data_IF_206243805829
#
_entry.id   IF_206243805829
#
_cell.length_a   1.000
_cell.length_b   1.000
_cell.length_c   1.000
_cell.angle_alpha   90.00
_cell.angle_beta   90.00
_cell.angle_gamma   90.00
#
_symmetry.space_group_name_H-M   'P 1'
#
loop_
_entity.id
_entity.type
_entity.pdbx_description
1 polymer ?
#
# COMPACT_ATOMS: atom_id res chain seq x y z
N UNK A 1 12.85 23.09 3.66
CA UNK A 1 13.76 21.92 4.56
C UNK A 1 13.00 20.39 3.58
N UNK A 2 13.84 19.92 3.58
CA UNK A 2 13.44 18.23 3.32
C UNK A 2 12.01 17.45 4.51
N UNK A 3 11.57 17.00 4.55
CA UNK A 3 10.91 16.55 5.70
C UNK A 3 10.54 15.24 5.82
N UNK A 4 10.11 14.56 6.56
CA UNK A 4 9.67 13.13 7.16
C UNK A 4 7.53 13.21 7.45
N UNK A 5 7.26 12.34 6.63
CA UNK A 5 5.75 12.25 6.68
C UNK A 5 5.18 11.21 6.81
N UNK A 6 4.19 10.83 7.35
CA UNK A 6 3.38 9.39 6.70
C UNK A 6 2.17 9.61 5.94
N UNK A 7 2.17 8.56 5.51
CA UNK A 7 0.45 8.51 4.43
C UNK A 7 -0.42 7.67 4.56
N UNK A 8 -1.37 7.98 5.28
CA UNK A 8 -2.63 7.10 5.30
C UNK A 8 -3.41 7.09 4.52
N UNK A 9 -3.94 5.95 4.17
CA UNK A 9 -5.00 5.76 3.34
C UNK A 9 -6.21 6.09 3.70
N UNK A 10 -6.62 7.20 3.58
CA UNK A 10 -8.65 7.82 3.97
C UNK A 10 -9.77 7.56 3.19
N UNK A 11 -10.90 7.16 3.65
CA UNK A 11 -11.71 7.31 2.88
C UNK A 11 -11.99 8.62 2.59
N UNK A 12 -13.26 9.25 2.03
CA UNK A 12 -14.02 10.58 1.63
C UNK A 12 -14.53 11.06 3.34
N UNK A 13 -14.43 10.65 4.46
CA UNK A 13 -14.76 11.03 5.55
C UNK A 13 -13.50 10.94 6.67
N UNK A 14 -12.49 10.59 5.78
CA UNK A 14 -11.61 11.15 6.72
C UNK A 14 -10.98 9.68 7.51
N UNK A 15 -11.47 8.62 7.06
CA UNK A 15 -11.55 7.48 8.17
C UNK A 15 -10.66 6.41 7.07
N UNK A 16 -9.65 5.46 7.99
CA UNK A 16 -8.84 4.78 7.80
C UNK A 16 -9.97 3.24 7.14
N UNK A 17 -9.20 2.32 6.39
CA UNK A 17 -10.38 1.50 5.75
C UNK A 17 -10.23 0.83 7.32
N UNK A 18 -11.25 -0.52 7.62
CA UNK A 18 -11.84 -1.10 8.52
C UNK A 18 -10.20 -3.10 8.02
N UNK A 19 -10.48 -3.35 9.46
CA UNK A 19 -9.78 -4.63 9.70
C UNK A 19 -10.39 -5.86 8.20
N UNK A 20 -11.62 -5.52 8.04
CA UNK A 20 -12.02 -5.88 7.32
C UNK A 20 -12.30 -5.82 5.62
N UNK A 21 -12.06 -4.74 5.55
CA UNK A 21 -11.30 -4.01 4.15
C UNK A 21 -10.59 -4.75 3.94
N UNK A 22 -9.43 -4.41 4.76
CA UNK A 22 -8.09 -4.96 4.70
C UNK A 22 -7.62 -6.32 4.43
N UNK A 23 -9.00 -6.88 4.82
CA UNK A 23 -8.47 -8.36 4.08
C UNK A 23 -9.06 -8.84 3.19
N UNK A 24 -10.11 -8.54 2.20
CA UNK A 24 -10.51 -8.36 1.56
C UNK A 24 -9.21 -7.48 -0.08
N UNK A 25 -8.39 -6.53 0.36
CA UNK A 25 -7.77 -6.14 -0.37
C UNK A 25 -6.93 -7.22 -0.15
N UNK A 26 -6.41 -7.39 0.90
CA UNK A 26 -5.36 -8.91 1.30
C UNK A 26 -5.49 -9.99 0.27
N UNK A 27 -6.91 -10.51 0.21
CA UNK A 27 -6.99 -11.62 -0.62
C UNK A 27 -6.99 -11.29 -1.98
N UNK A 28 -7.34 -10.17 -2.85
CA UNK A 28 -7.25 -9.25 -3.82
C UNK A 28 -5.98 -9.25 -4.53
N UNK A 29 -4.83 -8.76 -3.68
CA UNK A 29 -3.54 -8.94 -3.38
C UNK A 29 -2.88 -10.39 -3.60
N UNK A 30 -3.05 -11.42 -3.12
CA UNK A 30 -2.50 -12.65 -2.94
C UNK A 30 -2.98 -12.86 -4.28
N UNK A 31 -4.35 -13.08 -5.13
CA UNK A 31 -4.74 -13.54 -6.27
C UNK A 31 -3.78 -12.79 -7.07
N UNK A 32 -3.81 -11.13 -7.12
CA UNK A 32 -2.96 -10.53 -8.22
C UNK A 32 -1.47 -11.09 -8.08
N UNK A 33 -1.00 -11.55 -7.68
CA UNK A 33 0.64 -11.98 -7.58
C UNK A 33 0.60 -13.52 -7.85
N UNK A 34 -0.35 -14.55 -7.79
CA UNK A 34 -0.62 -15.73 -8.06
C UNK A 34 -0.67 -16.07 -9.28
N UNK A 35 -1.35 -14.68 -10.41
CA UNK A 35 -0.99 -15.09 -11.57
C UNK A 35 -2.07 -16.08 -12.03
N UNK A 36 -2.97 -16.29 -11.22
CA UNK A 36 -4.10 -17.83 -11.66
C UNK A 36 -4.77 -16.73 -12.77
N UNK A 37 -4.94 -17.52 -14.10
CA UNK A 37 -5.66 -17.24 -15.41
C UNK A 37 -7.59 -17.32 -14.69
N UNK A 38 -8.10 -17.69 -13.62
CA UNK A 38 -9.50 -17.78 -13.46
C UNK A 38 -9.67 -16.32 -12.69
N UNK A 39 -8.75 -15.39 -12.29
CA UNK A 39 -8.64 -14.08 -11.94
C UNK A 39 -7.73 -13.19 -12.87
N UNK A 40 -7.49 -13.68 -14.43
CA UNK A 40 -7.09 -12.89 -15.47
C UNK A 40 -7.81 -11.44 -15.24
N UNK A 41 -9.55 -11.55 -15.65
CA UNK A 41 -9.77 -10.07 -15.91
C UNK A 41 -10.39 -9.21 -14.76
N UNK A 42 -10.40 -10.09 -13.44
CA UNK A 42 -9.99 -8.57 -12.60
C UNK A 42 -8.39 -8.21 -12.30
N UNK A 43 -7.68 -8.77 -12.70
CA UNK A 43 -6.75 -7.89 -12.50
C UNK A 43 -6.31 -7.09 -13.51
N UNK A 44 -6.30 -7.75 -15.37
CA UNK A 44 -6.74 -6.57 -16.16
C UNK A 44 -7.60 -5.24 -15.71
N UNK A 45 -8.54 -5.49 -15.06
CA UNK A 45 -9.06 -4.21 -14.74
C UNK A 45 -8.24 -3.61 -13.29
N UNK A 46 -7.61 -4.08 -12.46
CA UNK A 46 -6.81 -3.18 -11.25
C UNK A 46 -5.53 -3.02 -12.44
N UNK A 47 -4.68 -3.43 -13.07
CA UNK A 47 -4.19 -2.84 -13.81
C UNK A 47 -4.19 -1.70 -14.94
N UNK A 48 -5.16 -1.92 -15.14
CA UNK A 48 -5.56 -0.31 -15.89
C UNK A 48 -5.81 1.00 -15.44
N UNK A 49 -6.38 0.60 -14.19
CA UNK A 49 -6.85 1.86 -12.83
C UNK A 49 -5.17 1.67 -12.39
N UNK A 50 -3.89 1.49 -12.42
CA UNK A 50 -2.90 1.57 -11.97
C UNK A 50 -2.05 2.45 -12.84
N UNK A 51 -1.99 2.52 -13.96
CA UNK A 51 -1.28 4.07 -15.33
C UNK A 51 -0.58 2.92 -16.33
N UNK A 52 -0.55 3.09 -17.44
CA UNK A 52 0.19 3.81 -18.64
C UNK A 52 0.32 1.95 -19.60
N UNK A 53 -0.43 0.64 -18.98
CA UNK A 53 0.21 -0.64 -20.21
C UNK A 53 -1.11 -0.81 -20.25
N UNK A 54 -1.72 -0.90 -20.97
CA UNK A 54 -2.79 -1.99 -21.71
C UNK A 54 -2.85 -3.57 -21.37
N UNK A 55 -2.69 -3.69 -20.17
CA UNK A 55 -2.38 -5.40 -19.84
C UNK A 55 -4.03 -5.85 -20.41
N UNK A 56 -4.40 -6.55 -21.07
CA UNK A 56 -5.23 -7.59 -21.38
C UNK A 56 -5.58 -8.32 -20.80
N UNK A 57 -6.91 -9.71 -20.84
CA UNK A 57 -7.16 -10.25 -20.13
C UNK A 57 -6.61 -11.69 -20.83
N UNK A 58 -6.08 -11.61 -22.09
CA UNK A 58 -5.26 -12.55 -23.11
C UNK A 58 -3.63 -12.80 -22.43
N UNK A 59 -3.31 -11.74 -22.65
CA UNK A 59 -1.66 -11.05 -22.09
C UNK A 59 -1.68 -11.66 -20.65
N UNK A 60 -2.31 -11.59 -19.73
CA UNK A 60 -2.49 -12.52 -18.44
C UNK A 60 -2.19 -14.10 -18.81
N UNK A 61 -3.61 -14.29 -19.40
CA UNK A 61 -3.37 -15.64 -19.48
C UNK A 61 -2.50 -16.48 -20.34
N UNK A 62 -2.11 -15.58 -21.07
CA UNK A 62 -0.56 -16.41 -22.21
C UNK A 62 0.07 -16.33 -21.35
N UNK A 63 0.47 -15.50 -20.32
CA UNK A 63 2.06 -15.40 -18.93
C UNK A 63 2.87 -14.29 -19.76
N UNK A 64 2.37 -13.40 -20.51
CA UNK A 64 2.95 -12.41 -21.23
C UNK A 64 2.66 -10.93 -20.31
N UNK A 65 2.05 -11.39 -19.24
CA UNK A 65 2.19 -10.09 -18.33
C UNK A 65 3.16 -9.76 -16.65
N UNK A 66 3.41 -9.14 -16.41
CA UNK A 66 4.68 -8.92 -15.78
C UNK A 66 4.24 -8.28 -14.82
N UNK A 67 3.88 -8.89 -13.66
CA UNK A 67 3.60 -8.30 -12.45
C UNK A 67 4.29 -7.67 -11.40
N UNK A 68 4.14 -6.27 -11.20
CA UNK A 68 4.88 -5.24 -10.20
C UNK A 68 6.70 -5.46 -11.06
N UNK A 69 6.36 -5.52 -12.52
CA UNK A 69 7.56 -5.25 -13.35
C UNK A 69 8.65 -6.37 -13.16
N UNK A 70 7.91 -7.46 -13.00
CA UNK A 70 9.22 -8.81 -12.87
C UNK A 70 9.55 -9.01 -12.04
N UNK A 71 9.85 -7.84 -10.67
CA UNK A 71 10.80 -8.20 -9.68
C UNK A 71 9.95 -9.36 -8.98
N UNK A 72 10.06 -10.27 -8.59
CA UNK A 72 10.19 -11.34 -7.29
C UNK A 72 10.47 -10.32 -6.22
N UNK A 73 11.46 -9.45 -5.83
CA UNK A 73 11.53 -8.72 -4.39
C UNK A 73 10.16 -7.96 -4.26
N UNK A 74 9.83 -7.40 -5.30
CA UNK A 74 7.98 -6.70 -5.23
C UNK A 74 7.36 -7.74 -4.97
N UNK A 75 6.90 -8.94 -5.46
CA UNK A 75 5.93 -9.58 -4.96
C UNK A 75 6.53 -10.17 -3.41
N UNK A 76 7.63 -10.52 -3.41
CA UNK A 76 7.97 -10.87 -2.08
C UNK A 76 6.92 -9.42 -0.66
N UNK A 77 7.97 -8.79 -1.19
CA UNK A 77 7.58 -7.82 -0.39
C UNK A 77 6.05 -7.38 -0.03
N UNK A 78 4.90 -7.41 -1.00
CA UNK A 78 4.02 -7.31 -0.92
C UNK A 78 2.85 -8.53 -0.39
N UNK A 79 3.10 -9.93 -0.07
CA UNK A 79 3.18 -11.18 0.12
C UNK A 79 3.69 -11.33 1.73
N UNK A 80 4.91 -10.12 1.84
CA UNK A 80 5.37 -10.56 3.72
C UNK A 80 4.09 -9.52 4.00
N UNK A 81 3.92 -8.43 3.44
CA UNK A 81 3.03 -7.34 4.19
C UNK A 81 1.68 -7.96 4.18
N UNK A 82 0.71 -8.64 3.37
CA UNK A 82 0.20 -9.32 3.15
C UNK A 82 -0.01 -10.56 4.82
N UNK A 83 1.23 -11.33 4.95
CA UNK A 83 1.14 -11.95 5.63
C UNK A 83 0.90 -11.44 6.90
N UNK A 84 1.68 -10.54 7.17
CA UNK A 84 2.00 -9.13 8.36
C UNK A 84 0.28 -8.71 9.14
N UNK A 85 0.15 -8.19 8.02
CA UNK A 85 -1.41 -7.38 8.34
C UNK A 85 -2.14 -9.04 8.97
N UNK A 86 -2.62 -9.88 8.19
CA UNK A 86 -3.27 -11.08 8.34
C UNK A 86 -2.87 -11.09 9.55
N UNK A 87 -2.03 -11.14 10.28
CA UNK A 87 -1.08 -11.69 11.33
C UNK A 87 -1.75 -11.07 12.80
N UNK A 88 -1.66 -9.60 11.79
CA UNK A 88 -2.51 -8.60 13.31
C UNK A 88 -4.16 -8.41 13.22
N UNK A 89 -4.67 -8.68 12.16
CA UNK A 89 -5.90 -9.06 12.02
C UNK A 89 -6.78 -9.67 12.69
N UNK A 90 -6.29 -10.89 12.50
CA UNK A 90 -6.50 -12.22 13.08
C UNK A 90 -6.72 -12.19 14.66
N UNK A 91 -6.07 -11.53 15.24
CA UNK A 91 -6.22 -11.47 17.01
C UNK A 91 -6.90 -10.39 17.27
N UNK A 92 -7.62 -9.64 16.27
CA UNK A 92 -8.55 -8.81 17.23
C UNK A 92 -9.70 -9.39 16.93
N UNK A 93 -10.82 -8.53 17.98
CA UNK A 93 -12.23 -9.36 18.16
C UNK A 93 -13.29 -8.82 16.75
N UNK A 94 -14.25 -9.48 16.66
CA UNK A 94 -15.16 -8.92 15.99
C UNK A 94 -15.71 -6.98 15.85
N UNK A 95 -15.38 -6.64 17.04
CA UNK A 95 -15.58 -5.31 17.56
C UNK A 95 -14.88 -4.11 16.40
N UNK A 96 -13.58 -4.81 17.35
CA UNK A 96 -12.34 -4.40 16.14
C UNK A 96 -11.98 -4.24 15.09
N UNK A 97 -13.00 -5.30 14.32
CA UNK A 97 -12.80 -5.72 12.74
C UNK A 97 -13.53 -4.33 11.83
N UNK A 98 -14.34 -3.84 12.93
CA UNK A 98 -14.93 -2.82 12.11
C UNK A 98 -14.48 -1.60 12.45
N UNK A 99 -13.91 -1.25 13.26
CA UNK A 99 -13.05 -0.19 13.36
C UNK A 99 -11.97 0.51 12.44
N UNK A 100 -11.92 1.68 12.14
CA UNK A 100 -10.95 2.10 11.17
C UNK A 100 -9.03 1.79 12.04
N UNK A 101 -8.45 1.30 10.75
CA UNK A 101 -7.34 0.71 11.47
C UNK A 101 -6.11 2.00 11.62
N UNK A 102 -5.52 2.43 12.37
CA UNK A 102 -4.48 3.45 12.84
C UNK A 102 -3.33 3.53 11.96
N UNK A 103 -3.04 3.07 10.56
CA UNK A 103 -1.62 2.06 9.92
C UNK A 103 -1.83 3.08 8.66
N UNK A 104 -0.34 2.84 8.38
CA UNK A 104 -0.01 3.37 6.72
C UNK A 104 0.34 2.59 6.36
N UNK A 105 -0.40 3.22 4.67
CA UNK A 105 -0.33 1.64 3.81
C UNK A 105 -0.05 1.92 2.17
N UNK A 106 0.72 1.17 1.54
CA UNK A 106 1.91 1.58 0.07
C UNK A 106 0.40 1.94 -1.04
N UNK A 107 1.56 2.54 -1.97
CA UNK A 107 0.18 3.11 -3.31
C UNK A 107 -0.27 1.47 -3.61
N UNK A 108 -0.02 0.65 -3.97
CA UNK A 108 -0.69 -0.66 -4.47
C UNK A 108 -1.73 -1.07 -4.05
N UNK A 109 -2.13 -0.67 -2.20
CA UNK A 109 -2.95 -1.30 -1.86
C UNK A 109 -4.05 0.19 -2.12
N UNK A 110 -3.45 1.37 -1.99
CA UNK A 110 -4.42 2.24 -2.33
C UNK A 110 -5.67 1.77 -3.76
N UNK A 111 -4.78 1.34 -4.99
CA UNK A 111 -5.50 1.03 -5.84
C UNK A 111 -6.49 -0.18 -5.54
N UNK A 112 -6.09 -1.44 -4.98
CA UNK A 112 -6.58 -2.59 -4.64
C UNK A 112 -8.25 -1.78 -3.51
N UNK A 113 -8.13 -0.85 -2.44
CA UNK A 113 -8.84 -0.40 -2.35
C UNK A 113 -9.91 0.27 -2.77
N UNK A 114 -9.44 1.27 -3.96
CA UNK A 114 -10.35 1.83 -5.13
C UNK A 114 -10.98 0.89 -5.64
N UNK A 115 -10.43 0.03 -6.07
CA UNK A 115 -10.79 -1.10 -6.72
C UNK A 115 -12.10 -1.93 -6.35
N UNK A 116 -12.01 -2.32 -4.54
CA UNK A 116 -12.95 -2.97 -4.07
C UNK A 116 -13.94 -2.30 -3.96
N UNK A 117 -13.89 -1.30 -3.27
CA UNK A 117 -14.45 -0.07 -2.64
C UNK A 117 -14.81 1.54 -3.66
N UNK A 118 -14.92 1.27 -4.56
CA UNK A 118 -15.04 2.30 -5.48
C UNK A 118 -16.04 3.74 -4.78
N UNK A 119 -17.16 3.01 -4.08
CA UNK A 119 -17.81 4.22 -3.26
C UNK A 119 -17.37 4.53 -1.89
N UNK A 120 -16.54 3.93 -1.83
CA UNK A 120 -15.80 4.98 -0.06
C UNK A 120 -14.81 6.29 -0.77
N UNK A 121 -14.25 6.42 -2.14
CA UNK A 121 -13.57 7.16 -2.15
C UNK A 121 -12.16 6.97 -1.53
N UNK A 122 -11.51 6.21 -1.49
CA UNK A 122 -10.06 6.02 -0.89
C UNK A 122 -8.90 7.17 -1.26
N UNK A 123 -8.36 7.83 -0.70
CA UNK A 123 -7.18 8.87 -0.56
C UNK A 123 -6.04 8.34 0.17
N UNK A 124 -4.69 8.74 -0.56
CA UNK A 124 -3.77 8.93 0.65
C UNK A 124 -4.05 10.21 1.12
N UNK A 125 -4.00 10.31 2.26
CA UNK A 125 -3.25 11.79 3.16
C UNK A 125 -1.88 12.06 3.11
N UNK A 126 -1.46 12.95 3.35
CA UNK A 126 0.16 12.79 3.89
C UNK A 126 0.14 14.06 5.30
N UNK A 127 0.80 13.41 5.99
CA UNK A 127 0.66 14.12 7.43
C UNK A 127 2.58 14.38 7.56
N UNK A 128 2.69 15.83 7.39
CA UNK A 128 3.97 15.58 7.94
C UNK A 128 4.34 15.72 9.38
N UNK A 129 5.65 14.92 9.90
CA UNK A 129 5.55 14.72 11.31
C UNK A 129 6.82 15.73 11.71
N UNK A 130 8.25 15.87 10.92
CA UNK A 130 8.51 16.92 11.01
C UNK A 130 9.64 17.63 9.84
N UNK A 131 10.28 18.78 9.99
CA UNK A 131 11.07 19.26 9.05
C UNK A 131 12.51 18.96 9.83
N UNK A 132 13.14 18.80 8.49
CA UNK A 132 14.82 18.38 8.61
C UNK A 132 15.91 19.65 8.08
N UNK A 133 16.69 20.19 8.60
CA UNK A 133 17.89 21.15 7.77
C UNK A 133 18.19 20.33 6.39
N UNK A 134 18.26 19.03 6.78
CA UNK A 134 19.16 18.27 5.58
C UNK A 134 18.78 17.16 4.90
N UNK A 135 18.61 16.48 4.02
CA UNK A 135 18.13 14.71 3.66
C UNK A 135 18.83 14.25 4.18
N UNK A 136 19.96 14.27 4.98
CA UNK A 136 20.48 13.25 5.62
C UNK A 136 19.95 12.85 6.85
N UNK A 137 19.47 14.53 7.33
CA UNK A 137 19.03 13.89 8.52
C UNK A 137 17.49 13.29 8.76
N UNK A 138 16.79 13.38 7.45
CA UNK A 138 15.97 12.51 7.08
C UNK A 138 16.15 11.10 6.90
N UNK A 139 17.22 10.71 6.68
CA UNK A 139 17.68 9.17 6.44
C UNK A 139 17.60 8.61 7.71
N UNK A 140 18.35 9.27 8.86
CA UNK A 140 18.69 9.31 10.30
C UNK A 140 17.11 8.94 11.19
N UNK A 141 16.16 10.32 10.66
CA UNK A 141 15.07 9.77 11.61
C UNK A 141 13.92 8.87 10.94
N UNK A 142 14.30 8.27 9.81
CA UNK A 142 13.51 7.29 9.12
C UNK A 142 14.31 5.78 9.69
N UNK A 143 15.28 5.83 10.20
CA UNK A 143 15.64 4.87 10.10
C UNK A 143 15.32 4.29 12.26
N UNK A 144 15.74 5.51 12.51
CA UNK A 144 15.45 5.89 14.19
C UNK A 144 13.53 5.34 14.82
N UNK A 145 12.84 6.21 13.88
CA UNK A 145 11.46 5.94 13.75
C UNK A 145 10.96 4.07 13.55
N UNK A 146 12.18 3.47 12.44
CA UNK A 146 12.10 1.99 12.08
C UNK A 146 12.25 1.31 13.33
N UNK A 147 13.04 1.48 13.98
CA UNK A 147 13.57 0.87 15.06
C UNK A 147 12.93 0.77 16.50
N UNK A 148 12.62 1.54 16.56
CA UNK A 148 11.46 2.31 17.79
C UNK A 148 10.51 1.63 17.30
N UNK A 149 9.76 1.52 16.62
CA UNK A 149 8.41 1.52 16.10
C UNK A 149 8.37 -0.73 16.08
N UNK A 150 9.78 -1.00 15.82
CA UNK A 150 9.96 -2.57 15.83
C UNK A 150 9.82 -3.05 14.26
N UNK A 151 9.90 -2.10 13.28
CA UNK A 151 9.36 -1.59 12.16
C UNK A 151 10.61 -2.35 10.77
N UNK A 152 10.20 -3.33 9.60
CA UNK A 152 10.83 -3.40 8.78
C UNK A 152 11.13 -1.46 8.12
N UNK A 153 12.64 -1.80 7.74
CA UNK A 153 12.92 -0.53 7.18
C UNK A 153 13.39 -0.92 5.34
N UNK A 154 13.20 -0.18 4.57
CA UNK A 154 14.03 -0.46 3.51
C UNK A 154 13.73 1.29 3.00
N UNK A 155 15.27 1.93 3.18
CA UNK A 155 15.35 3.54 2.37
C UNK A 155 14.44 4.32 1.57
N UNK A 156 13.30 4.73 1.93
CA UNK A 156 12.49 5.49 1.18
C UNK A 156 11.06 4.93 1.08
N UNK A 157 10.71 3.65 2.10
CA UNK A 157 9.68 3.07 2.06
C UNK A 157 8.27 3.16 3.24
N UNK A 158 8.80 3.24 4.16
CA UNK A 158 8.31 3.93 5.66
C UNK A 158 7.81 5.24 5.93
N UNK A 159 8.32 6.12 5.78
CA UNK A 159 8.19 7.73 6.23
C UNK A 159 8.99 8.36 5.00
N UNK A 160 8.18 8.12 3.91
CA UNK A 160 9.01 8.85 2.71
C UNK A 160 9.52 10.30 2.84
N UNK A 161 10.46 10.90 2.40
CA UNK A 161 11.36 11.88 2.55
C UNK A 161 10.55 12.58 1.22
N UNK A 162 10.39 13.90 0.97
CA UNK A 162 10.38 14.95 -0.08
C UNK A 162 11.27 16.28 0.11
N UNK A 163 11.73 16.27 -0.89
CA UNK A 163 12.37 17.67 -1.03
C UNK A 163 12.08 18.96 -0.36
N UNK A 164 12.82 19.78 -0.59
CA UNK A 164 11.83 21.27 -0.04
C UNK A 164 10.86 21.99 -1.10
N UNK A 165 9.91 22.27 -1.16
CA UNK A 165 9.47 22.67 -1.88
C UNK A 165 7.98 22.24 -3.05
N UNK A 166 8.24 20.64 -3.02
CA UNK A 166 7.00 20.00 -3.91
C UNK A 166 6.06 19.94 -2.16
N UNK A 167 4.78 20.35 -2.80
CA UNK A 167 3.36 19.89 -2.45
C UNK A 167 3.62 18.34 -2.37
N UNK A 168 3.02 18.06 -0.83
CA UNK A 168 2.76 16.70 -1.03
C UNK A 168 1.55 16.33 -0.86
N UNK A 169 1.03 16.56 -2.16
CA UNK A 169 -0.12 15.80 -2.02
C UNK A 169 -0.41 14.11 -2.46
#
# INVERSE_FOLDING_TARGET
>A
APCLYVREIVDRDAQSPTPREAMEVTELLRRYIGGNDKDAREIAKLERQSRSVDTTEEDIKSGHHFFLGGLKQRAKNVLTFCAALENNITELDDSAREAPLPWTLKYLVLNAFQHLFPDRGFRLDSHVIFFCALPQECQIGEELISRSAQAYFEIGTGLRVTPAGISVS
#
